data_IF_930301545171
#
_entry.id   IF_930301545171
#
_cell.length_a   1.000
_cell.length_b   1.000
_cell.length_c   1.000
_cell.angle_alpha   90.00
_cell.angle_beta   90.00
_cell.angle_gamma   90.00
#
_symmetry.space_group_name_H-M   'P 1'
#
loop_
_entity.id
_entity.type
_entity.pdbx_description
1 polymer ?
#
# COMPACT_ATOMS: atom_id res chain seq x y z
N UNK A 1 13.82 6.37 9.77
CA UNK A 1 13.19 7.56 9.19
C UNK A 1 13.11 8.57 10.56
N UNK A 2 13.73 10.11 10.78
CA UNK A 2 14.30 10.60 11.93
C UNK A 2 13.14 11.30 12.37
N UNK A 3 12.22 11.94 11.60
CA UNK A 3 11.19 12.73 12.31
C UNK A 3 10.28 12.35 12.52
N UNK A 4 10.26 10.63 12.60
CA UNK A 4 8.76 9.75 12.89
C UNK A 4 9.28 8.78 13.86
N UNK A 5 10.73 8.90 14.68
CA UNK A 5 10.99 8.11 15.38
C UNK A 5 10.29 7.90 17.08
N UNK A 6 9.49 8.99 17.26
CA UNK A 6 9.17 9.41 18.26
C UNK A 6 7.27 8.77 18.55
N UNK A 7 6.77 8.28 17.11
CA UNK A 7 5.74 7.90 16.94
C UNK A 7 5.87 6.37 17.59
N UNK A 8 5.13 6.04 18.24
CA UNK A 8 4.58 4.16 18.38
C UNK A 8 3.68 3.91 17.67
N UNK A 9 4.02 2.60 16.92
CA UNK A 9 3.19 2.00 15.84
C UNK A 9 3.88 1.72 14.52
N UNK A 10 3.42 1.10 13.63
CA UNK A 10 3.77 1.01 12.32
C UNK A 10 3.51 1.96 11.40
N UNK A 11 5.41 2.23 11.21
CA UNK A 11 5.05 3.03 9.75
C UNK A 11 5.60 2.28 8.79
N UNK A 12 4.69 2.63 7.83
CA UNK A 12 4.68 2.21 6.59
C UNK A 12 5.28 2.75 5.36
N UNK A 13 5.29 2.16 4.25
CA UNK A 13 5.86 2.28 2.91
C UNK A 13 4.62 1.87 1.82
N UNK A 14 4.79 2.11 0.67
CA UNK A 14 3.57 2.01 0.06
C UNK A 14 4.30 2.10 -1.48
N UNK A 15 3.84 0.90 -2.50
CA UNK A 15 4.26 0.93 -3.82
C UNK A 15 3.33 0.50 -4.20
N UNK A 16 3.81 1.36 -6.03
CA UNK A 16 2.71 1.50 -6.98
C UNK A 16 3.29 0.87 -8.03
N UNK A 17 2.54 -0.32 -8.38
CA UNK A 17 3.27 -1.28 -8.91
C UNK A 17 2.14 -1.92 -10.16
N UNK A 18 2.58 -2.20 -11.41
CA UNK A 18 2.21 -2.69 -12.82
C UNK A 18 2.32 -4.04 -13.26
N UNK A 19 1.25 -5.06 -13.44
CA UNK A 19 1.72 -6.25 -14.11
C UNK A 19 2.01 -5.59 -15.61
N UNK A 20 3.11 -6.05 -16.33
CA UNK A 20 4.13 -6.05 -17.28
C UNK A 20 2.77 -6.58 -18.39
N UNK A 21 1.95 -7.93 -18.19
CA UNK A 21 1.63 -8.78 -19.31
C UNK A 21 -0.16 -7.83 -19.20
N UNK A 22 -0.76 -8.38 -17.61
CA UNK A 22 -2.39 -7.56 -18.29
C UNK A 22 -2.57 -6.87 -17.74
N UNK A 23 -1.43 -5.45 -17.43
CA UNK A 23 -1.61 -4.20 -17.18
C UNK A 23 -2.29 -3.98 -15.85
N UNK A 24 -2.80 -4.86 -14.38
CA UNK A 24 -3.43 -4.76 -13.99
C UNK A 24 -2.33 -4.07 -12.62
N UNK A 25 -3.16 -2.81 -12.12
CA UNK A 25 -2.49 -2.60 -11.52
C UNK A 25 -2.49 -2.61 -9.62
N UNK A 26 -1.50 -3.12 -9.08
CA UNK A 26 -1.41 -2.78 -7.39
C UNK A 26 -1.19 -1.89 -6.43
N UNK A 27 -1.69 -1.61 -5.63
CA UNK A 27 -0.71 -0.54 -4.57
C UNK A 27 -0.81 -1.77 -3.41
N UNK A 28 0.92 -1.76 -3.07
CA UNK A 28 1.39 -2.81 -1.88
C UNK A 28 1.78 -1.51 -0.64
N UNK A 29 0.73 -2.25 0.21
CA UNK A 29 1.33 -1.18 1.61
C UNK A 29 2.15 -2.12 2.85
N UNK A 30 3.41 -1.66 2.88
CA UNK A 30 4.27 -2.96 3.93
C UNK A 30 5.07 -2.04 5.30
N UNK A 31 4.90 -2.31 6.00
CA UNK A 31 6.04 -2.05 6.89
C UNK A 31 7.27 -1.05 6.26
N UNK A 32 7.69 -0.42 7.31
CA UNK A 32 8.84 0.38 6.49
C UNK A 32 10.11 -0.03 6.19
N UNK A 33 10.65 -0.98 7.25
CA UNK A 33 11.32 -1.61 7.05
C UNK A 33 11.54 -3.15 6.47
N UNK A 34 10.66 -3.56 6.23
CA UNK A 34 10.04 -5.06 5.25
C UNK A 34 10.47 -4.69 3.97
N UNK A 35 11.85 -5.87 3.84
CA UNK A 35 11.73 -6.09 3.01
C UNK A 35 10.45 -6.38 1.45
N UNK A 36 10.57 -6.06 0.36
CA UNK A 36 9.61 -6.39 -0.19
C UNK A 36 10.30 -7.16 -1.59
N UNK A 37 10.41 -8.32 -2.23
CA UNK A 37 10.46 -9.38 -3.22
C UNK A 37 9.54 -9.31 -4.21
N UNK A 38 9.99 -8.31 -5.49
CA UNK A 38 9.20 -8.44 -5.89
C UNK A 38 8.44 -9.57 -7.27
N UNK A 39 9.62 -10.83 -7.31
CA UNK A 39 9.69 -11.78 -7.48
C UNK A 39 8.97 -12.91 -7.00
N UNK A 40 9.03 -12.79 -5.70
CA UNK A 40 8.19 -13.47 -5.29
C UNK A 40 6.53 -13.33 -4.64
N UNK A 41 6.13 -11.77 -4.94
CA UNK A 41 5.17 -11.26 -4.70
C UNK A 41 4.36 -11.81 -6.00
N UNK A 42 5.49 -11.45 -6.97
CA UNK A 42 4.03 -11.57 -8.57
C UNK A 42 4.06 -12.84 -8.24
N UNK A 43 4.38 -14.20 -7.94
CA UNK A 43 4.47 -15.52 -7.92
C UNK A 43 3.21 -15.35 -7.01
N UNK A 44 2.98 -14.77 -5.79
CA UNK A 44 2.35 -15.22 -5.11
C UNK A 44 0.63 -14.50 -5.33
N UNK A 45 0.87 -13.51 -6.47
CA UNK A 45 -0.37 -12.86 -6.90
C UNK A 45 -0.72 -13.28 -8.23
N UNK A 46 -0.03 -14.45 -8.51
CA UNK A 46 -0.15 -14.98 -10.04
C UNK A 46 0.08 -14.72 -11.53
N UNK A 47 0.67 -13.15 -11.34
CA UNK A 47 0.77 -12.45 -11.80
C UNK A 47 2.36 -13.20 -13.18
N UNK A 48 3.00 -14.22 -12.18
CA UNK A 48 4.30 -14.71 -12.85
C UNK A 48 5.81 -13.67 -12.74
N UNK A 49 6.43 -14.78 -12.20
CA UNK A 49 8.03 -13.69 -11.69
C UNK A 49 8.66 -12.60 -12.95
N UNK A 50 9.11 -11.98 -12.08
CA UNK A 50 9.67 -10.58 -12.90
C UNK A 50 9.04 -10.43 -14.46
N UNK A 51 6.95 -10.23 -13.25
CA UNK A 51 6.24 -9.27 -14.23
C UNK A 51 5.67 -8.49 -13.82
N UNK A 52 6.31 -8.01 -12.07
CA UNK A 52 5.44 -6.80 -11.35
C UNK A 52 6.94 -5.76 -11.48
N UNK A 53 6.38 -4.48 -11.64
CA UNK A 53 7.27 -3.77 -11.46
C UNK A 53 6.44 -2.40 -10.94
N UNK A 54 7.45 -0.97 -11.03
CA UNK A 54 6.54 -0.11 -10.55
C UNK A 54 6.12 0.74 -12.18
N UNK A 55 4.65 1.21 -11.45
CA UNK A 55 4.19 1.77 -12.27
C UNK A 55 4.28 3.59 -12.58
N UNK A 56 4.05 4.22 -13.94
CA UNK A 56 4.29 5.42 -14.15
C UNK A 56 2.95 6.25 -13.19
N UNK A 57 3.68 7.30 -13.04
CA UNK A 57 2.91 8.58 -12.37
C UNK A 57 1.81 8.70 -12.86
N UNK A 58 1.65 9.00 -14.16
CA UNK A 58 0.33 9.20 -15.24
C UNK A 58 -0.54 8.30 -14.46
N UNK A 59 -0.45 7.11 -14.64
CA UNK A 59 -1.66 6.15 -13.63
C UNK A 59 -1.63 6.32 -12.25
N UNK A 60 -0.66 6.72 -11.69
CA UNK A 60 -0.98 7.37 -10.14
C UNK A 60 -1.61 8.56 -9.82
N UNK A 61 -1.75 9.57 -10.51
CA UNK A 61 -2.18 10.24 -11.09
C UNK A 61 -3.75 10.18 -11.21
N UNK A 62 -3.88 9.10 -12.31
CA UNK A 62 -5.41 9.10 -13.14
C UNK A 62 -6.26 8.50 -11.75
N UNK A 63 -5.49 7.43 -10.78
CA UNK A 63 -6.07 6.33 -10.29
C UNK A 63 -6.29 6.72 -8.47
N UNK A 64 -4.81 7.37 -8.30
CA UNK A 64 -5.35 7.79 -6.87
C UNK A 64 -5.14 9.38 -6.61
N UNK A 65 -4.86 9.97 -8.18
CA UNK A 65 -4.92 11.31 -7.41
C UNK A 65 -3.92 11.92 -6.73
N UNK A 66 -2.71 10.89 -6.49
CA UNK A 66 -1.44 11.73 -5.80
C UNK A 66 -0.32 11.33 -6.77
N UNK A 67 0.84 12.16 -6.87
CA UNK A 67 2.12 12.23 -7.77
C UNK A 67 3.01 11.05 -6.68
N UNK A 68 3.88 10.90 -7.65
CA UNK A 68 5.45 10.12 -7.08
C UNK A 68 5.73 10.54 -5.69
N UNK A 69 6.10 10.06 -4.57
CA UNK A 69 6.40 10.29 -3.07
C UNK A 69 5.22 10.24 -2.39
N UNK A 70 3.82 10.60 -2.85
CA UNK A 70 3.10 10.52 -1.97
C UNK A 70 1.75 9.75 -2.29
N UNK A 71 2.54 8.25 -2.63
CA UNK A 71 1.98 6.92 -2.91
C UNK A 71 1.58 6.39 -1.31
N UNK A 72 0.14 6.55 -1.16
CA UNK A 72 -0.66 6.11 0.35
C UNK A 72 -1.98 5.26 -0.35
N UNK A 73 -2.18 4.27 0.56
CA UNK A 73 -3.49 3.21 0.91
C UNK A 73 -4.39 4.25 1.06
N UNK A 74 -4.39 5.42 1.84
CA UNK A 74 -5.58 6.65 1.69
C UNK A 74 -6.17 6.98 0.38
N UNK A 75 -5.23 6.55 -0.84
CA UNK A 75 -5.50 7.26 -1.47
C UNK A 75 -6.22 6.51 -2.33
N UNK A 76 -6.96 5.20 -1.98
CA UNK A 76 -7.61 3.93 -3.05
C UNK A 76 -9.24 4.61 -2.66
N UNK A 77 -9.40 5.67 -1.79
CA UNK A 77 -10.65 6.68 -1.99
C UNK A 77 -11.12 7.22 -3.45
N UNK A 78 -10.11 7.24 -4.22
CA UNK A 78 -10.08 8.01 -5.24
C UNK A 78 -10.04 7.00 -6.31
N UNK A 79 -9.76 5.62 -6.10
CA UNK A 79 -9.91 5.13 -7.13
C UNK A 79 -11.64 4.30 -7.02
N UNK A 80 -12.45 5.29 -7.52
CA UNK A 80 -14.36 4.42 -7.83
C UNK A 80 -14.25 3.75 -8.47
N UNK A 81 -13.67 3.16 -9.51
CA UNK A 81 -13.55 1.80 -10.32
C UNK A 81 -12.94 0.98 -10.21
N UNK A 82 -12.22 1.00 -8.83
CA UNK A 82 -11.65 -0.57 -8.03
C UNK A 82 -10.35 -0.51 -9.26
N UNK A 83 -9.88 0.07 -9.57
CA UNK A 83 -8.84 -0.86 -10.81
C UNK A 83 -7.53 -1.10 -10.01
N UNK A 84 -7.21 -0.44 -8.78
CA UNK A 84 -6.09 -0.83 -8.28
C UNK A 84 -6.25 -1.75 -6.93
N UNK A 85 -5.87 -3.26 -7.27
CA UNK A 85 -5.46 -4.08 -6.63
C UNK A 85 -4.68 -3.92 -4.97
N UNK A 86 -5.26 -4.27 -3.65
CA UNK A 86 -4.54 -3.77 -2.64
C UNK A 86 -3.85 -5.05 -2.16
N UNK A 87 -2.99 -4.68 -1.62
CA UNK A 87 -1.83 -5.93 -0.82
C UNK A 87 -1.18 -5.30 0.44
N UNK A 88 -1.55 -6.08 1.44
CA UNK A 88 -1.38 -5.47 2.82
C UNK A 88 -0.63 -6.26 3.62
N UNK A 89 0.48 -5.76 3.95
CA UNK A 89 1.64 -6.75 4.84
C UNK A 89 0.55 -7.41 5.94
N UNK A 90 0.68 -8.24 6.53
CA UNK A 90 -0.66 -9.22 7.32
C UNK A 90 0.17 -8.89 9.09
N UNK A 91 1.71 -8.28 8.92
CA UNK A 91 2.16 -7.85 10.15
C UNK A 91 1.08 -6.49 11.06
N UNK A 92 0.88 -5.50 10.01
CA UNK A 92 0.11 -4.16 9.98
C UNK A 92 -1.00 -4.04 10.91
N UNK A 93 -1.44 -5.81 10.56
CA UNK A 93 -3.21 -6.16 11.34
C UNK A 93 -3.10 -6.71 12.16
N UNK A 94 -1.96 -8.09 12.33
CA UNK A 94 -1.88 -9.10 12.77
C UNK A 94 -1.01 -8.90 13.88
N UNK A 95 -0.12 -7.90 14.09
CA UNK A 95 1.46 -7.82 14.60
C UNK A 95 0.79 -7.23 16.11
N UNK A 96 -0.15 -6.84 16.53
CA UNK A 96 -0.51 -6.00 17.29
C UNK A 96 0.22 -4.46 17.96
N UNK A 97 -0.29 -4.00 17.03
CA UNK A 97 0.36 -2.03 16.43
C UNK A 97 -0.96 -1.46 17.23
N UNK A 98 -0.70 -0.58 18.26
CA UNK A 98 -2.34 0.09 18.49
C UNK A 98 -2.34 1.14 17.46
N UNK A 99 -1.10 1.96 16.21
CA UNK A 99 -1.28 2.43 15.48
C UNK A 99 -0.43 1.92 14.09
N UNK A 100 -0.99 2.08 12.52
CA UNK A 100 -0.61 2.37 11.88
C UNK A 100 -0.16 3.80 10.94
N UNK A 101 0.87 3.93 10.52
CA UNK A 101 0.51 5.18 10.27
C UNK A 101 1.29 5.24 8.57
N UNK A 102 0.40 6.11 8.11
CA UNK A 102 0.56 6.68 6.47
C UNK A 102 0.50 8.09 6.07
N UNK A 103 1.09 8.33 5.09
CA UNK A 103 1.03 9.59 4.77
C UNK A 103 -0.38 9.93 3.90
N UNK A 104 -0.95 11.17 4.59
CA UNK A 104 -2.60 12.08 4.18
C UNK A 104 -2.61 12.18 3.06
N UNK A 105 -2.41 11.41 2.11
CA UNK A 105 -2.12 12.03 0.66
C UNK A 105 -1.00 13.09 0.20
N UNK A 106 -0.35 13.48 1.77
CA UNK A 106 0.96 14.49 1.10
C UNK A 106 2.13 13.61 1.72
N UNK A 107 3.21 13.77 1.51
CA UNK A 107 4.86 13.49 2.36
C UNK A 107 5.01 14.80 3.37
N UNK A 108 4.33 15.92 3.51
CA UNK A 108 4.57 16.47 4.62
C UNK A 108 4.15 16.52 5.58
N UNK A 109 2.80 15.51 5.63
CA UNK A 109 2.59 14.60 6.84
C UNK A 109 2.37 12.64 7.04
N UNK A 110 1.85 12.83 8.69
CA UNK A 110 1.61 11.03 9.00
C UNK A 110 1.04 11.51 9.68
N UNK A 111 -0.12 10.48 9.56
CA UNK A 111 -1.42 10.27 9.91
C UNK A 111 -1.47 8.88 10.30
N UNK A 112 -1.54 8.50 12.00
CA UNK A 112 -2.23 7.72 12.74
C UNK A 112 -3.37 7.12 12.68
N UNK A 113 -3.81 5.55 12.40
CA UNK A 113 -5.16 5.31 12.34
C UNK A 113 -4.66 3.90 13.04
N UNK A 114 -5.56 3.05 13.97
CA UNK A 114 -5.91 2.14 14.57
C UNK A 114 -6.04 1.08 12.93
N UNK A 115 -5.53 -0.26 13.29
CA UNK A 115 -5.60 -0.80 12.61
C UNK A 115 -7.14 -1.78 11.72
N UNK A 116 -7.83 -1.17 12.92
CA UNK A 116 -9.51 -1.60 12.92
C UNK A 116 -10.29 -0.80 11.84
N UNK A 117 -9.44 0.84 12.00
CA UNK A 117 -10.10 1.87 11.39
C UNK A 117 -9.36 1.86 10.01
N UNK A 118 -9.15 1.03 9.82
CA UNK A 118 -7.95 1.38 8.51
C UNK A 118 -8.58 0.06 7.50
N UNK A 119 -8.98 -0.93 8.07
CA UNK A 119 -9.61 -2.01 7.45
C UNK A 119 -11.13 -1.46 7.45
N UNK A 120 -11.66 -0.97 7.98
CA UNK A 120 -13.03 0.08 7.76
C UNK A 120 -13.00 0.79 6.73
N UNK A 121 -11.96 1.83 6.54
CA UNK A 121 -11.66 2.31 5.46
C UNK A 121 -11.50 1.91 4.38
N UNK A 122 -10.69 0.76 4.14
CA UNK A 122 -10.23 -0.39 2.84
C UNK A 122 -11.83 -0.70 2.72
N UNK A 123 -13.01 -1.40 3.32
CA UNK A 123 -13.90 -1.92 3.46
C UNK A 123 -14.76 -1.06 2.80
N UNK A 124 -14.72 0.60 3.29
CA UNK A 124 -16.01 1.63 2.67
C UNK A 124 -15.37 2.46 1.48
N UNK A 125 -14.31 1.77 1.19
CA UNK A 125 -13.93 2.51 -0.29
C UNK A 125 -13.31 1.08 -1.37
N UNK A 126 -14.37 0.16 -0.71
CA UNK A 126 -14.12 -0.94 -1.87
C UNK A 126 -13.03 -2.06 -2.24
N UNK A 127 -12.15 -1.87 -1.54
CA UNK A 127 -10.82 -2.36 -1.81
C UNK A 127 -10.10 -3.02 -0.42
N UNK A 128 -10.96 -4.03 -0.43
CA UNK A 128 -10.25 -5.20 0.74
C UNK A 128 -9.41 -6.02 0.52
N UNK A 129 -8.34 -5.42 1.34
CA UNK A 129 -6.55 -5.79 1.31
C UNK A 129 -6.74 -7.77 0.78
N UNK A 130 -5.43 -8.07 0.56
CA UNK A 130 -4.87 -9.26 0.19
C UNK A 130 -3.64 -9.10 0.90
N UNK A 131 -4.16 -9.87 2.16
CA UNK A 131 -3.20 -9.98 2.94
C UNK A 131 -2.17 -11.05 2.57
N UNK A 132 -0.39 -10.48 2.87
CA UNK A 132 0.20 -11.22 2.75
C UNK A 132 1.62 -11.23 3.69
N UNK A 133 2.28 -12.14 4.19
CA UNK A 133 2.97 -12.15 5.04
C UNK A 133 4.38 -12.15 4.35
N UNK A 134 5.22 -10.73 4.77
CA UNK A 134 7.15 -10.69 4.05
C UNK A 134 8.10 -11.40 4.70
N UNK A 135 7.41 -12.03 5.81
CA UNK A 135 8.43 -12.47 6.81
C UNK A 135 9.34 -14.03 6.07
#
# INVERSE_FOLDING_TARGET
MPHVQHLSGAITKNLFLKDKKKKGLWLVTARHDRQVNLNDLAKKLGVGSGNLRFAEEAAMLEKLRVGQGCATPLALFCDKQGDVKFVLDSDLVNGGHERVYFHPMTNSATMGLKPEDFLTFLKETGHEPILHNFD
#
